data_IF_057647759984
#
_entry.id   IF_057647759984
#
_cell.length_a   1.000
_cell.length_b   1.000
_cell.length_c   1.000
_cell.angle_alpha   90.00
_cell.angle_beta   90.00
_cell.angle_gamma   90.00
#
_symmetry.space_group_name_H-M   'P 1'
#
loop_
_entity.id
_entity.type
_entity.pdbx_description
1 polymer ?
#
# COMPACT_ATOMS: atom_id res chain seq x y z
N UNK A 1 -20.59 0.01 -68.32
CA UNK A 1 -20.17 1.18 -68.23
C UNK A 1 -21.13 2.29 -67.48
N UNK A 2 -21.83 2.66 -65.89
CA UNK A 2 -22.47 3.14 -65.27
C UNK A 2 -22.47 3.07 -64.13
N UNK A 3 -21.95 3.22 -63.04
CA UNK A 3 -21.29 3.15 -62.03
C UNK A 3 -20.20 3.47 -61.39
N UNK A 4 -19.95 4.90 -61.03
CA UNK A 4 -19.19 5.66 -60.47
C UNK A 4 -19.43 7.05 -60.76
N UNK A 5 -20.56 7.66 -60.69
CA UNK A 5 -20.24 9.13 -59.66
C UNK A 5 -21.73 9.17 -58.92
N UNK A 6 -21.20 8.74 -57.22
CA UNK A 6 -22.21 9.89 -56.16
C UNK A 6 -21.56 9.31 -55.04
N UNK A 7 -20.39 9.48 -54.70
CA UNK A 7 -19.41 9.90 -53.39
C UNK A 7 -18.13 10.63 -53.24
N UNK A 8 -18.48 11.89 -53.91
CA UNK A 8 -17.38 13.06 -53.55
C UNK A 8 -19.20 14.35 -53.33
N UNK A 9 -18.39 14.44 -51.90
CA UNK A 9 -18.01 15.27 -51.14
C UNK A 9 -18.20 15.28 -49.93
N UNK A 10 -17.25 14.38 -49.51
CA UNK A 10 -16.87 13.90 -47.94
C UNK A 10 -15.58 13.99 -47.95
N UNK A 11 -14.76 14.66 -47.63
CA UNK A 11 -13.12 15.04 -47.91
C UNK A 11 -12.44 15.88 -48.74
N UNK A 12 -12.57 17.39 -47.62
CA UNK A 12 -11.57 18.44 -47.64
C UNK A 12 -11.70 19.13 -47.01
N UNK A 13 -10.82 19.41 -45.85
CA UNK A 13 -10.09 20.83 -44.90
C UNK A 13 -10.37 20.11 -43.46
N UNK A 14 -9.65 19.56 -42.94
CA UNK A 14 -9.03 20.01 -41.49
C UNK A 14 -7.50 20.39 -41.40
N UNK A 15 -7.65 21.78 -42.11
CA UNK A 15 -6.15 22.61 -41.36
C UNK A 15 -6.69 23.35 -40.18
N UNK A 16 -6.20 23.15 -39.38
CA UNK A 16 -6.53 24.28 -38.29
C UNK A 16 -5.83 25.71 -38.53
N UNK A 17 -6.73 26.35 -38.86
CA UNK A 17 -6.74 28.08 -38.30
C UNK A 17 -8.06 28.57 -37.72
N UNK A 18 -7.62 29.72 -37.11
CA UNK A 18 -9.22 30.39 -36.88
C UNK A 18 -9.95 31.01 -37.69
N UNK A 19 -11.03 30.59 -38.23
CA UNK A 19 -12.23 30.58 -39.30
C UNK A 19 -12.72 31.39 -38.79
N UNK A 20 -12.57 32.59 -38.55
CA UNK A 20 -12.92 33.60 -38.67
C UNK A 20 -14.36 33.73 -40.27
N UNK A 21 -15.45 33.40 -39.60
CA UNK A 21 -17.21 33.09 -40.97
C UNK A 21 -17.23 33.79 -41.65
N UNK A 22 -16.03 34.06 -42.68
CA UNK A 22 -16.72 35.21 -43.83
C UNK A 22 -17.71 34.46 -44.89
N UNK A 23 -18.69 34.41 -44.84
CA UNK A 23 -19.87 33.72 -45.63
C UNK A 23 -18.89 34.43 -47.06
N UNK A 24 -18.58 32.81 -47.79
CA UNK A 24 -18.05 33.22 -49.20
C UNK A 24 -18.69 33.04 -50.29
N UNK A 25 -19.77 34.10 -50.92
CA UNK A 25 -20.29 34.04 -52.04
C UNK A 25 -20.16 32.91 -52.37
N UNK A 26 -21.32 32.34 -53.23
CA UNK A 26 -20.80 31.14 -54.43
C UNK A 26 -20.64 31.15 -55.39
N UNK A 27 -19.93 30.49 -55.61
CA UNK A 27 -19.41 31.10 -57.26
C UNK A 27 -20.50 30.96 -58.14
N UNK A 28 -20.44 31.48 -59.63
CA UNK A 28 -21.24 31.24 -60.70
C UNK A 28 -21.35 29.58 -60.96
N UNK A 29 -21.20 28.95 -61.14
CA UNK A 29 -21.04 27.28 -61.32
C UNK A 29 -21.55 26.74 -60.04
N UNK A 30 -21.05 26.99 -58.44
CA UNK A 30 -21.73 26.56 -57.63
C UNK A 30 -22.89 26.72 -57.47
N UNK A 31 -23.57 28.17 -57.67
CA UNK A 31 -24.99 28.86 -58.16
C UNK A 31 -25.80 28.14 -59.17
N UNK A 32 -25.03 27.75 -60.17
CA UNK A 32 -25.58 27.16 -61.13
C UNK A 32 -26.21 25.65 -60.76
N UNK A 33 -25.34 24.84 -60.62
CA UNK A 33 -25.60 23.87 -59.56
C UNK A 33 -26.66 23.39 -58.73
N UNK A 34 -26.27 24.37 -57.58
CA UNK A 34 -27.58 24.61 -56.99
C UNK A 34 -28.91 24.77 -57.16
N UNK A 35 -28.98 25.60 -58.23
CA UNK A 35 -30.45 26.07 -59.18
C UNK A 35 -30.98 24.56 -59.69
N UNK A 36 -29.82 24.00 -60.57
CA UNK A 36 -30.08 22.30 -61.00
C UNK A 36 -30.62 21.51 -59.92
N UNK A 37 -30.16 21.37 -58.66
CA UNK A 37 -29.96 20.50 -57.74
C UNK A 37 -31.90 21.20 -57.13
N UNK A 38 -32.10 21.88 -56.94
CA UNK A 38 -33.22 22.81 -56.62
C UNK A 38 -34.35 22.28 -57.12
N UNK A 39 -34.38 22.21 -58.76
CA UNK A 39 -35.23 22.24 -59.59
C UNK A 39 -35.47 20.51 -59.73
N UNK A 40 -34.69 19.79 -59.60
CA UNK A 40 -34.77 18.20 -59.56
C UNK A 40 -35.72 17.90 -57.94
N UNK A 41 -35.14 18.38 -57.22
CA UNK A 41 -36.21 18.09 -55.69
C UNK A 41 -37.44 18.61 -55.93
N UNK A 42 -37.92 20.02 -56.76
CA UNK A 42 -39.02 20.56 -56.44
C UNK A 42 -39.91 19.67 -57.32
N UNK A 43 -39.26 18.47 -59.03
CA UNK A 43 -40.27 17.56 -59.29
C UNK A 43 -40.31 16.73 -58.76
N UNK A 44 -39.57 16.45 -57.67
CA UNK A 44 -39.71 15.24 -57.00
C UNK A 44 -39.63 15.51 -55.36
N UNK A 45 -40.68 15.68 -55.08
CA UNK A 45 -40.61 15.85 -53.37
C UNK A 45 -40.62 14.52 -52.54
N UNK A 46 -40.37 13.43 -52.79
CA UNK A 46 -40.51 12.38 -52.33
C UNK A 46 -38.86 11.78 -52.02
N UNK A 47 -37.75 12.80 -52.85
CA UNK A 47 -36.60 12.65 -52.33
C UNK A 47 -36.37 13.73 -51.44
N UNK A 48 -36.85 14.55 -51.68
CA UNK A 48 -36.47 16.10 -50.48
C UNK A 48 -36.73 15.08 -49.28
N UNK A 49 -37.64 14.96 -49.13
CA UNK A 49 -38.49 14.76 -47.65
C UNK A 49 -37.46 13.16 -47.21
N UNK A 50 -37.07 12.47 -48.04
CA UNK A 50 -35.85 11.13 -47.73
C UNK A 50 -34.58 12.08 -47.25
N UNK A 51 -34.03 12.69 -48.39
CA UNK A 51 -32.95 13.59 -48.11
C UNK A 51 -32.54 14.52 -46.46
N UNK A 52 -33.87 15.09 -46.44
CA UNK A 52 -34.27 15.73 -45.10
C UNK A 52 -34.67 15.29 -43.34
N UNK A 53 -34.91 13.57 -43.79
CA UNK A 53 -35.05 12.83 -42.86
C UNK A 53 -33.47 12.34 -42.22
N UNK A 54 -33.19 12.00 -43.58
CA UNK A 54 -31.69 11.50 -43.67
C UNK A 54 -30.73 12.67 -42.41
N UNK A 55 -30.43 13.60 -43.09
CA UNK A 55 -29.74 14.96 -42.65
C UNK A 55 -30.31 15.39 -41.27
N UNK A 56 -31.76 14.82 -40.46
CA UNK A 56 -32.09 15.23 -39.31
C UNK A 56 -31.38 14.18 -38.28
N UNK A 57 -31.47 12.82 -39.40
CA UNK A 57 -30.78 11.41 -38.49
C UNK A 57 -28.96 11.38 -38.45
N UNK A 58 -28.78 11.69 -39.17
CA UNK A 58 -26.84 12.26 -39.34
C UNK A 58 -27.07 13.72 -38.31
N UNK A 59 -28.01 14.86 -38.11
CA UNK A 59 -27.51 15.33 -36.89
C UNK A 59 -27.74 15.28 -35.48
N UNK A 60 -28.68 13.94 -35.49
CA UNK A 60 -29.28 13.54 -34.19
C UNK A 60 -27.64 12.64 -34.02
N UNK A 61 -27.36 11.59 -34.45
CA UNK A 61 -26.33 10.87 -34.38
C UNK A 61 -25.20 11.72 -34.03
N UNK A 62 -24.46 13.02 -34.81
CA UNK A 62 -23.44 13.77 -34.73
C UNK A 62 -23.87 14.00 -33.31
N UNK A 63 -24.67 14.62 -32.67
CA UNK A 63 -25.02 15.12 -31.76
C UNK A 63 -24.78 14.40 -30.45
N UNK A 64 -25.31 13.30 -30.50
CA UNK A 64 -25.40 12.00 -29.87
C UNK A 64 -23.35 11.81 -29.72
N UNK A 65 -22.61 11.73 -30.83
CA UNK A 65 -21.49 11.07 -30.86
C UNK A 65 -20.47 12.33 -29.59
N UNK A 66 -20.75 13.84 -30.08
CA UNK A 66 -20.42 14.97 -29.60
C UNK A 66 -20.30 14.70 -28.20
N UNK A 67 -21.62 14.03 -27.46
CA UNK A 67 -21.91 14.64 -25.94
C UNK A 67 -20.99 13.12 -25.80
N UNK A 68 -20.84 11.97 -26.77
CA UNK A 68 -20.08 11.14 -25.72
C UNK A 68 -18.68 10.96 -25.94
N UNK A 69 -18.10 11.98 -26.72
CA UNK A 69 -16.69 12.37 -26.95
C UNK A 69 -16.63 13.70 -25.33
N UNK A 70 -17.46 14.28 -25.21
CA UNK A 70 -17.35 15.17 -24.28
C UNK A 70 -17.03 14.38 -22.60
N UNK A 71 -17.90 13.05 -22.83
CA UNK A 71 -18.47 12.74 -21.73
C UNK A 71 -16.70 12.03 -21.59
N UNK A 72 -16.53 11.09 -22.21
CA UNK A 72 -15.04 10.43 -22.82
C UNK A 72 -14.13 11.20 -21.88
N UNK A 73 -13.91 12.74 -23.03
CA UNK A 73 -12.72 13.77 -22.19
C UNK A 73 -12.86 13.80 -20.81
N UNK A 74 -13.83 14.14 -19.76
CA UNK A 74 -13.95 14.15 -19.02
C UNK A 74 -13.26 13.29 -18.11
N UNK A 75 -13.96 11.96 -18.15
CA UNK A 75 -13.39 10.37 -17.84
C UNK A 75 -12.13 10.37 -18.22
N UNK A 76 -11.36 10.95 -18.87
CA UNK A 76 -10.21 10.71 -19.18
C UNK A 76 -9.17 11.83 -18.11
N UNK A 77 -9.62 13.09 -18.18
CA UNK A 77 -9.45 13.89 -17.39
C UNK A 77 -9.30 13.16 -15.60
N UNK A 78 -10.37 12.89 -15.36
CA UNK A 78 -10.90 12.77 -14.00
C UNK A 78 -9.07 11.21 -13.92
N UNK A 79 -9.62 10.39 -14.27
CA UNK A 79 -9.09 9.28 -14.76
C UNK A 79 -7.18 9.50 -14.18
N UNK A 80 -7.18 10.73 -15.66
CA UNK A 80 -5.25 10.94 -15.32
C UNK A 80 -5.13 11.35 -14.15
N UNK A 81 -6.21 12.62 -13.16
CA UNK A 81 -5.83 13.02 -12.13
C UNK A 81 -5.84 11.92 -10.80
N UNK A 82 -6.47 10.86 -11.23
CA UNK A 82 -6.30 9.69 -9.79
C UNK A 82 -4.90 8.85 -10.21
N UNK A 83 -4.28 9.29 -11.25
CA UNK A 83 -3.59 8.24 -11.95
C UNK A 83 -2.19 9.35 -10.88
N UNK A 84 -2.51 10.57 -11.28
CA UNK A 84 -1.47 11.24 -10.40
C UNK A 84 -1.20 11.22 -9.38
N UNK A 85 -2.66 11.36 -8.46
CA UNK A 85 -2.51 10.81 -7.18
C UNK A 85 -2.32 9.42 -6.32
N UNK A 86 -2.58 8.43 -7.08
CA UNK A 86 -1.66 7.31 -6.79
C UNK A 86 -0.16 7.18 -6.89
N UNK A 87 0.25 8.33 -8.09
CA UNK A 87 2.22 8.42 -8.51
C UNK A 87 2.62 9.15 -6.86
N UNK A 88 1.49 9.75 -6.50
CA UNK A 88 2.10 10.73 -5.48
C UNK A 88 1.94 9.66 -3.76
N UNK A 89 1.47 9.10 -3.81
CA UNK A 89 1.14 8.16 -2.67
C UNK A 89 2.47 6.60 -2.84
N UNK A 90 2.70 6.40 -4.15
CA UNK A 90 4.07 5.41 -4.17
C UNK A 90 5.10 6.07 -3.81
N UNK A 91 5.03 7.49 -4.59
CA UNK A 91 6.47 7.66 -3.82
C UNK A 91 6.47 8.37 -2.11
N UNK A 92 5.54 8.62 -1.45
CA UNK A 92 5.38 8.35 -0.31
C UNK A 92 5.61 7.52 0.62
N UNK A 93 5.33 6.19 0.36
CA UNK A 93 5.08 4.94 0.54
C UNK A 93 6.61 4.81 0.13
N UNK A 94 7.25 4.74 -0.82
CA UNK A 94 8.78 4.40 -1.38
C UNK A 94 9.76 5.10 0.06
N UNK A 95 9.03 6.67 0.20
CA UNK A 95 9.87 7.39 1.01
C UNK A 95 10.11 6.25 2.66
N UNK A 96 8.75 6.26 2.88
CA UNK A 96 8.70 5.32 4.36
C UNK A 96 9.01 4.48 4.17
N UNK A 97 9.26 3.66 3.34
CA UNK A 97 10.19 2.08 3.01
C UNK A 97 11.66 2.49 3.47
N UNK A 98 12.09 3.46 2.86
CA UNK A 98 13.56 3.20 2.78
C UNK A 98 13.74 3.79 4.20
N UNK A 99 13.16 4.79 4.81
CA UNK A 99 13.30 5.46 6.41
C UNK A 99 12.81 3.65 7.15
N UNK A 100 12.39 3.17 7.34
CA UNK A 100 12.19 1.80 7.72
C UNK A 100 13.28 0.71 7.70
N UNK A 101 13.51 1.00 6.56
CA UNK A 101 14.75 -0.16 6.26
C UNK A 101 15.97 0.32 6.82
N UNK A 102 16.25 1.53 6.75
CA UNK A 102 17.13 2.47 7.52
C UNK A 102 17.34 2.18 8.85
N UNK A 103 15.80 2.49 9.91
CA UNK A 103 15.87 2.39 10.90
C UNK A 103 15.86 0.54 11.98
N UNK A 104 15.71 -0.27 10.27
CA UNK A 104 16.27 -1.44 11.02
C UNK A 104 17.26 -2.31 10.78
N UNK A 105 18.01 -1.45 9.63
CA UNK A 105 19.51 -1.69 9.95
C UNK A 105 20.29 -1.04 10.92
N UNK A 106 19.54 0.15 11.24
CA UNK A 106 20.53 0.66 12.55
C UNK A 106 20.21 0.25 13.85
N UNK A 107 19.07 -0.18 13.94
CA UNK A 107 19.17 -1.66 15.29
C UNK A 107 19.66 -2.59 15.46
N UNK A 108 19.39 -3.01 13.99
CA UNK A 108 20.56 -4.55 14.07
C UNK A 108 22.28 -3.96 14.04
N UNK A 109 22.03 -3.07 13.97
CA UNK A 109 23.89 -2.51 14.16
C UNK A 109 23.60 -2.21 15.44
N UNK A 110 23.29 -1.84 15.77
CA UNK A 110 22.95 -1.48 17.45
C UNK A 110 22.82 -2.94 18.26
N UNK A 111 22.15 -3.26 17.89
CA UNK A 111 21.75 -5.14 18.23
C UNK A 111 23.15 -5.76 18.12
N UNK A 112 23.76 -5.63 17.39
CA UNK A 112 25.15 -6.39 16.47
C UNK A 112 26.03 -5.39 17.75
N UNK A 113 26.38 -4.18 17.64
CA UNK A 113 27.23 -3.69 18.89
C UNK A 113 27.09 -3.77 20.36
N UNK A 114 25.70 -4.46 20.91
CA UNK A 114 25.65 -5.06 21.79
C UNK A 114 26.45 -6.26 22.52
N UNK A 115 26.72 -6.54 23.28
CA UNK A 115 27.59 -7.87 24.13
C UNK A 115 26.23 -8.27 23.37
N UNK A 116 26.28 -10.04 23.29
CA UNK A 116 25.39 -11.12 22.89
C UNK A 116 24.93 -10.87 24.27
N UNK A 117 23.77 -10.96 24.70
CA UNK A 117 23.49 -11.61 25.80
C UNK A 117 23.40 -13.14 25.45
N UNK A 118 24.40 -13.71 25.52
CA UNK A 118 24.26 -14.99 25.02
C UNK A 118 23.93 -15.69 26.20
N UNK A 119 23.49 -17.30 26.04
CA UNK A 119 23.05 -18.61 27.16
C UNK A 119 24.49 -18.66 27.40
N UNK A 120 25.33 -17.82 27.54
CA UNK A 120 26.75 -18.13 28.27
C UNK A 120 26.84 -17.83 29.93
N UNK A 121 26.05 -18.82 30.54
CA UNK A 121 26.00 -18.85 31.96
C UNK A 121 27.39 -19.36 32.68
N UNK A 122 28.73 -18.83 32.29
CA UNK A 122 29.91 -18.36 32.52
C UNK A 122 30.01 -17.45 33.55
N UNK A 123 30.29 -17.29 34.84
CA UNK A 123 30.46 -16.43 35.97
C UNK A 123 29.04 -16.00 36.32
N UNK A 124 29.24 -14.38 36.59
CA UNK A 124 27.69 -14.06 37.93
C UNK A 124 26.95 -14.27 36.82
N UNK A 125 25.31 -14.42 36.96
CA UNK A 125 24.31 -13.91 36.13
C UNK A 125 23.01 -14.30 37.19
N UNK A 126 22.18 -12.99 36.69
CA UNK A 126 20.49 -13.00 37.74
C UNK A 126 20.03 -12.98 36.76
N UNK A 127 18.89 -13.70 37.07
CA UNK A 127 17.93 -14.43 36.28
C UNK A 127 16.65 -13.96 37.20
N UNK A 128 15.39 -14.27 36.40
CA UNK A 128 14.11 -13.66 37.14
C UNK A 128 13.32 -15.06 36.97
N UNK A 129 13.29 -15.33 38.18
CA UNK A 129 12.02 -16.90 38.17
C UNK A 129 10.67 -16.23 38.71
N UNK A 130 9.88 -16.54 37.91
CA UNK A 130 8.12 -16.38 37.92
C UNK A 130 7.17 -17.34 38.68
N UNK A 131 7.51 -18.18 38.68
CA UNK A 131 6.86 -19.65 39.20
C UNK A 131 7.65 -20.80 39.34
N UNK A 132 6.98 -21.78 40.09
CA UNK A 132 7.39 -22.92 40.22
C UNK A 132 6.06 -23.61 40.12
N UNK A 133 6.30 -25.17 38.94
CA UNK A 133 4.50 -25.60 39.01
C UNK A 133 5.14 -27.19 39.18
N UNK A 134 4.24 -27.90 40.00
CA UNK A 134 4.53 -29.44 40.72
C UNK A 134 3.73 -30.22 39.59
N UNK A 135 2.30 -29.49 38.91
CA UNK A 135 1.39 -30.61 38.24
C UNK A 135 1.26 -30.85 36.92
N UNK A 136 1.81 -29.17 36.38
CA UNK A 136 1.69 -28.45 35.19
C UNK A 136 2.25 -29.26 34.33
N UNK A 137 1.85 -29.68 32.94
CA UNK A 137 2.96 -29.68 32.12
C UNK A 137 3.41 -28.83 31.00
N UNK A 138 4.13 -27.99 31.57
CA UNK A 138 4.78 -27.06 30.84
C UNK A 138 5.34 -27.77 29.51
N UNK A 139 5.16 -27.25 28.31
CA UNK A 139 5.83 -27.28 27.12
C UNK A 139 7.33 -27.33 27.10
N UNK A 140 8.30 -28.65 27.25
CA UNK A 140 9.57 -28.42 27.28
C UNK A 140 10.20 -28.00 25.76
N UNK A 141 9.38 -27.79 25.07
CA UNK A 141 9.81 -26.68 23.98
C UNK A 141 9.79 -25.01 23.98
N UNK A 142 9.04 -24.37 24.96
CA UNK A 142 8.92 -23.07 25.18
C UNK A 142 10.39 -22.16 25.92
N UNK A 143 11.38 -22.95 25.32
CA UNK A 143 13.00 -22.81 26.14
C UNK A 143 13.88 -22.87 24.44
N UNK A 144 13.11 -23.44 24.06
CA UNK A 144 14.06 -23.52 22.10
C UNK A 144 13.35 -21.76 21.16
N UNK A 145 12.01 -21.62 21.66
CA UNK A 145 11.42 -20.53 20.76
C UNK A 145 11.89 -19.34 21.31
N UNK A 146 12.25 -18.75 22.50
CA UNK A 146 12.76 -17.90 23.08
C UNK A 146 14.08 -17.68 23.90
N UNK A 147 15.30 -17.37 23.64
CA UNK A 147 16.21 -17.20 24.30
C UNK A 147 16.65 -16.33 25.28
N UNK A 148 15.54 -15.54 26.09
CA UNK A 148 14.92 -15.59 27.12
C UNK A 148 14.39 -15.64 28.31
N UNK A 149 13.98 -17.34 28.04
CA UNK A 149 12.67 -17.88 28.72
C UNK A 149 13.34 -18.98 29.14
N UNK A 150 13.92 -19.70 30.36
CA UNK A 150 14.40 -21.01 30.09
C UNK A 150 13.43 -22.11 31.52
N UNK A 151 13.50 -23.49 31.19
CA UNK A 151 12.70 -24.42 32.27
C UNK A 151 13.70 -24.98 33.28
N UNK A 152 13.57 -25.17 34.40
CA UNK A 152 14.34 -25.39 35.09
C UNK A 152 13.32 -26.59 35.81
N UNK A 153 13.95 -28.21 35.43
CA UNK A 153 13.41 -28.81 36.90
C UNK A 153 14.17 -29.58 37.85
N UNK A 154 13.69 -29.08 39.40
CA UNK A 154 14.15 -29.46 40.68
C UNK A 154 12.92 -29.81 41.71
N UNK A 155 13.60 -31.08 42.41
CA UNK A 155 12.83 -31.57 43.12
C UNK A 155 11.15 -32.07 43.07
N UNK A 156 10.82 -31.88 41.62
CA UNK A 156 9.38 -32.15 41.27
C UNK A 156 9.06 -30.99 40.65
N UNK A 157 9.31 -29.89 40.95
CA UNK A 157 8.63 -28.98 40.33
C UNK A 157 9.43 -28.26 38.99
N UNK A 158 9.06 -27.87 38.06
CA UNK A 158 9.00 -27.35 37.04
C UNK A 158 9.47 -25.14 37.20
N UNK A 159 10.49 -24.81 37.49
CA UNK A 159 10.28 -23.26 37.42
C UNK A 159 11.18 -22.83 36.32
N UNK A 160 9.87 -21.64 35.35
CA UNK A 160 9.91 -20.79 35.00
C UNK A 160 10.92 -19.61 35.18
N UNK A 161 12.37 -19.60 34.35
CA UNK A 161 13.19 -18.41 34.48
C UNK A 161 13.25 -17.24 33.21
N UNK A 162 13.16 -16.43 33.40
CA UNK A 162 13.38 -15.16 32.28
C UNK A 162 14.66 -14.15 32.49
N UNK A 163 15.34 -14.08 31.40
CA UNK A 163 16.31 -13.14 31.12
C UNK A 163 17.69 -13.45 32.06
N UNK A 164 18.60 -13.16 30.90
CA UNK A 164 20.10 -13.31 31.42
C UNK A 164 20.35 -12.03 31.95
N UNK A 165 21.01 -11.64 32.96
CA UNK A 165 21.67 -10.47 33.54
C UNK A 165 22.74 -10.49 33.89
N UNK A 166 23.88 -9.34 33.49
CA UNK A 166 25.35 -9.81 33.94
C UNK A 166 25.26 -8.52 35.60
N UNK A 167 23.94 -7.92 35.70
CA UNK A 167 23.83 -6.78 36.72
C UNK A 167 22.96 -7.21 37.33
N UNK A 168 22.52 -7.30 38.96
CA UNK A 168 21.47 -7.49 39.57
C UNK A 168 20.50 -6.55 39.62
N UNK A 169 20.68 -5.43 39.27
CA UNK A 169 19.48 -4.18 38.99
C UNK A 169 18.59 -4.02 37.90
N UNK A 170 19.29 -4.80 36.97
CA UNK A 170 18.19 -5.17 35.96
C UNK A 170 17.16 -6.39 35.96
N UNK A 171 18.23 -7.34 36.57
CA UNK A 171 16.92 -8.51 37.09
C UNK A 171 15.95 -8.12 37.91
N UNK A 172 16.41 -6.71 38.89
CA UNK A 172 15.56 -6.42 40.05
C UNK A 172 14.34 -5.65 39.30
N UNK A 173 14.79 -4.76 38.27
CA UNK A 173 13.82 -3.66 37.36
C UNK A 173 13.08 -5.28 36.45
N UNK A 174 13.08 -5.69 36.41
CA UNK A 174 12.81 -7.15 35.42
C UNK A 174 11.32 -7.49 36.43
N UNK A 175 12.02 -8.08 37.74
CA UNK A 175 11.15 -8.43 38.72
C UNK A 175 10.15 -7.44 39.20
N UNK A 176 10.50 -6.48 39.20
CA UNK A 176 9.30 -4.83 39.59
C UNK A 176 7.91 -5.06 38.45
N UNK A 177 8.50 -5.26 37.34
CA UNK A 177 7.79 -4.78 35.86
C UNK A 177 6.92 -6.10 36.04
N UNK A 178 7.59 -7.20 35.87
CA UNK A 178 6.67 -8.56 36.65
C UNK A 178 5.61 -8.49 37.52
N UNK A 179 6.22 -8.28 38.63
CA UNK A 179 5.27 -7.98 39.88
C UNK A 179 3.93 -7.06 39.63
N UNK A 180 4.32 -5.74 38.55
CA UNK A 180 3.46 -5.01 38.37
C UNK A 180 2.32 -5.53 37.39
N UNK A 181 2.59 -6.22 36.60
CA UNK A 181 1.84 -7.30 35.41
C UNK A 181 1.31 -8.16 36.30
N UNK A 182 0.99 -8.24 37.56
CA UNK A 182 -0.25 -9.43 38.50
C UNK A 182 1.43 -11.26 38.35
N UNK A 183 2.49 -11.07 38.47
CA UNK A 183 3.13 -12.19 38.62
C UNK A 183 4.13 -11.52 40.25
N UNK A 184 2.99 -11.33 41.01
CA UNK A 184 3.22 -11.46 42.73
C UNK A 184 4.22 -11.67 42.39
N UNK A 185 5.07 -13.11 42.58
CA UNK A 185 5.81 -14.05 42.89
C UNK A 185 6.86 -14.31 42.19
N UNK A 186 7.25 -12.94 41.54
CA UNK A 186 8.76 -12.94 40.78
C UNK A 186 9.78 -12.35 41.88
N UNK A 187 10.61 -13.02 41.57
CA UNK A 187 12.00 -12.95 42.24
C UNK A 187 13.03 -13.16 41.85
N UNK A 188 14.37 -12.61 42.11
CA UNK A 188 15.86 -12.71 41.51
C UNK A 188 16.30 -13.82 41.97
N UNK A 189 17.37 -14.54 40.61
CA UNK A 189 17.70 -15.30 41.25
C UNK A 189 19.45 -15.56 40.71
N UNK A 190 19.89 -15.63 41.03
CA UNK A 190 21.69 -15.65 40.87
C UNK A 190 22.47 -17.03 40.53
N UNK A 191 22.97 -16.88 39.50
CA UNK A 191 23.93 -18.22 39.33
C UNK A 191 25.39 -18.09 38.95
N UNK A 192 26.15 -18.92 39.45
CA UNK A 192 27.77 -18.54 39.04
C UNK A 192 27.90 -20.25 38.38
N UNK A 193 28.55 -19.60 37.08
CA UNK A 193 29.08 -20.91 36.41
C UNK A 193 27.52 -21.91 36.19
N UNK A 194 26.71 -21.10 35.51
CA UNK A 194 25.58 -22.44 35.92
C UNK A 194 25.24 -22.91 37.05
N UNK A 195 25.37 -22.89 38.04
CA UNK A 195 25.50 -23.25 39.36
C UNK A 195 24.48 -22.13 40.03
N UNK A 196 23.27 -22.54 40.36
CA UNK A 196 21.93 -21.51 41.45
C UNK A 196 22.96 -20.98 42.55
N UNK A 197 23.56 -20.02 43.09
CA UNK A 197 23.55 -19.94 44.21
C UNK A 197 23.00 -18.81 45.32
N UNK A 198 23.02 -17.99 46.29
CA UNK A 198 22.13 -17.41 47.24
C UNK A 198 22.02 -15.89 46.84
N UNK A 199 21.86 -14.61 47.27
CA UNK A 199 22.28 -13.43 46.46
C UNK A 199 23.24 -13.22 47.55
N UNK A 200 23.42 -13.70 48.78
CA UNK A 200 24.47 -13.48 49.73
C UNK A 200 26.26 -13.85 48.96
N UNK A 201 26.12 -15.13 48.65
CA UNK A 201 27.07 -15.35 47.66
C UNK A 201 27.43 -14.63 46.76
N UNK A 202 26.60 -14.53 46.20
CA UNK A 202 26.63 -13.18 44.66
C UNK A 202 26.79 -12.05 45.77
N UNK A 203 27.46 -11.27 46.55
CA UNK A 203 28.03 -10.34 46.99
C UNK A 203 26.48 -9.09 47.14
N UNK A 204 25.23 -9.55 46.64
CA UNK A 204 23.95 -9.16 47.07
C UNK A 204 23.05 -9.06 48.44
N UNK A 205 23.07 -7.64 49.31
CA UNK A 205 22.76 -7.57 49.73
C UNK A 205 21.44 -7.01 50.50
N UNK A 206 20.24 -7.94 50.21
CA UNK A 206 18.84 -7.43 50.69
C UNK A 206 18.68 -6.71 51.91
N UNK A 207 18.51 -5.14 51.81
CA UNK A 207 18.14 -4.77 52.96
C UNK A 207 16.25 -4.48 52.96
#
# INVERSE_FOLDING_TARGET
MRMLIHLFIAALFIAAAPYQAQAQDLTKEELKYWKSQAKEYKRNPGALKELSEEAEMAQKKAREMELKMTQMEADRVSNENQINQMQQEISSLNSRLITAQNAIQQLNEEKASMPAKGSDMSGLVFRVQIGAYGKTNIPGNLDQENDNMDLEVEGGLQKILIGHFRNYQDADALKSHMQKIGVKDAWVVPYRDGVRITLAEAGIEVN
#
